data_IF_984912395451
#
_entry.id   IF_984912395451
#
_cell.length_a   1.000
_cell.length_b   1.000
_cell.length_c   1.000
_cell.angle_alpha   90.00
_cell.angle_beta   90.00
_cell.angle_gamma   90.00
#
_symmetry.space_group_name_H-M   'P 1'
#
loop_
_entity.id
_entity.type
_entity.pdbx_description
1 polymer ?
#
# COMPACT_ATOMS: atom_id res chain seq x y z
N UNK A 1 -12.12 -4.57 -9.16
CA UNK A 1 -11.50 -5.31 -8.32
C UNK A 1 -10.58 -5.88 -8.74
N UNK A 2 -9.53 -6.11 -7.87
CA UNK A 2 -8.12 -6.96 -8.59
C UNK A 2 -7.79 -7.82 -7.43
N UNK A 3 -7.87 -9.28 -7.77
CA UNK A 3 -7.46 -10.82 -7.01
C UNK A 3 -6.27 -11.25 -7.60
N UNK A 4 -5.04 -11.84 -6.74
CA UNK A 4 -4.29 -12.26 -6.56
C UNK A 4 -4.11 -13.35 -8.05
N UNK A 5 -3.12 -13.77 -8.22
CA UNK A 5 -2.78 -14.56 -9.46
C UNK A 5 -3.07 -16.17 -8.59
N UNK A 6 -4.11 -16.94 -7.88
CA UNK A 6 -3.70 -18.07 -6.76
C UNK A 6 -4.85 -19.24 -7.20
N UNK A 7 -4.92 -19.84 -7.70
CA UNK A 7 -5.69 -21.18 -7.88
C UNK A 7 -6.47 -21.27 -6.16
N UNK A 8 -8.07 -21.73 -6.15
CA UNK A 8 -8.75 -22.04 -5.51
C UNK A 8 -7.99 -22.87 -4.14
N UNK A 9 -7.12 -23.45 -4.42
CA UNK A 9 -6.06 -24.25 -3.48
C UNK A 9 -5.38 -23.48 -2.79
N UNK A 10 -4.86 -22.78 -3.06
CA UNK A 10 -3.80 -21.63 -2.50
C UNK A 10 -4.14 -20.17 -1.93
N UNK A 11 -3.29 -20.19 -1.09
CA UNK A 11 -3.14 -19.17 -0.47
C UNK A 11 -2.13 -18.67 0.18
N UNK A 12 -2.03 -16.72 0.55
CA UNK A 12 -0.38 -16.54 0.84
C UNK A 12 -0.57 -15.65 1.99
N UNK A 13 0.50 -15.35 3.19
CA UNK A 13 0.70 -14.72 3.87
C UNK A 13 1.61 -13.68 4.37
N UNK A 14 1.69 -12.50 4.07
CA UNK A 14 2.86 -11.49 4.29
C UNK A 14 2.73 -10.68 5.60
N UNK A 15 3.77 -11.13 6.61
CA UNK A 15 3.71 -10.30 7.51
C UNK A 15 5.39 -9.24 7.32
N UNK A 16 5.08 -8.31 8.09
CA UNK A 16 6.32 -7.31 8.58
C UNK A 16 6.22 -7.48 10.17
N UNK A 17 7.76 -7.95 10.76
CA UNK A 17 8.31 -7.78 11.98
C UNK A 17 9.04 -6.74 12.50
N UNK A 18 9.27 -5.95 11.52
CA UNK A 18 9.80 -4.47 12.46
C UNK A 18 11.80 -4.79 11.55
N UNK A 19 12.38 -3.36 11.73
CA UNK A 19 13.53 -3.30 11.50
C UNK A 19 13.82 -4.06 9.98
N UNK A 20 13.10 -3.67 8.62
CA UNK A 20 13.11 -4.28 7.24
C UNK A 20 12.82 -6.20 7.52
N UNK A 21 12.24 -6.64 8.39
CA UNK A 21 12.13 -7.94 8.58
C UNK A 21 10.38 -8.71 8.02
N UNK A 22 10.93 -9.16 6.90
CA UNK A 22 9.34 -9.46 6.20
C UNK A 22 9.38 -10.78 6.32
N UNK A 23 8.37 -11.71 6.40
CA UNK A 23 7.92 -12.90 6.09
C UNK A 23 7.20 -13.22 5.14
N UNK A 24 7.51 -14.08 3.96
CA UNK A 24 6.32 -14.79 2.86
C UNK A 24 5.80 -16.18 3.31
N UNK A 25 4.53 -16.17 3.84
CA UNK A 25 4.20 -18.18 3.56
C UNK A 25 3.32 -18.08 2.63
N UNK A 26 3.39 -19.57 2.08
CA UNK A 26 2.30 -20.21 0.73
C UNK A 26 2.00 -21.28 1.33
N UNK A 27 0.78 -21.00 1.32
CA UNK A 27 -0.21 -22.18 1.80
C UNK A 27 -0.92 -23.16 0.61
N UNK A 28 -0.86 -24.42 0.85
CA UNK A 28 -2.27 -24.89 0.17
C UNK A 28 -3.19 -25.70 0.77
N UNK A 29 -4.64 -25.45 0.48
CA UNK A 29 -5.48 -26.37 1.16
C UNK A 29 -5.30 -28.18 0.86
N UNK A 30 -5.40 -28.45 1.81
CA UNK A 30 -5.59 -29.79 2.54
C UNK A 30 -6.51 -30.37 1.90
N UNK A 31 -6.95 -31.83 1.49
CA UNK A 31 -8.21 -32.68 1.15
C UNK A 31 -8.91 -32.68 1.93
N UNK A 32 -8.45 -32.57 3.69
CA UNK A 32 -9.57 -32.65 4.89
C UNK A 32 -9.99 -30.79 4.87
N UNK A 33 -9.38 -30.08 3.78
CA UNK A 33 -10.42 -28.40 3.60
C UNK A 33 -8.65 -27.50 4.40
N UNK A 34 -7.86 -28.01 5.64
CA UNK A 34 -7.01 -27.05 6.08
C UNK A 34 -6.45 -26.19 5.42
N UNK A 35 -5.62 -25.53 5.57
CA UNK A 35 -4.43 -24.34 5.17
C UNK A 35 -3.06 -25.28 5.91
N UNK A 36 -2.31 -25.70 4.90
CA UNK A 36 -1.04 -26.00 5.40
C UNK A 36 -0.23 -25.53 4.68
N UNK A 37 0.99 -25.15 5.15
CA UNK A 37 1.98 -23.60 5.07
C UNK A 37 3.18 -25.14 4.11
N UNK A 38 3.88 -24.63 2.87
CA UNK A 38 4.12 -24.80 2.10
C UNK A 38 5.69 -24.82 2.11
N UNK A 39 5.71 -23.62 1.99
CA UNK A 39 7.35 -22.84 2.35
C UNK A 39 7.15 -21.53 2.94
N UNK A 40 8.03 -20.75 3.92
CA UNK A 40 8.26 -19.58 4.05
C UNK A 40 9.46 -19.26 3.39
N UNK A 41 9.25 -17.55 2.56
CA UNK A 41 10.22 -16.87 2.54
C UNK A 41 10.74 -15.79 3.38
N UNK A 42 11.80 -15.70 4.32
CA UNK A 42 12.04 -14.80 5.29
C UNK A 42 12.74 -13.77 4.73
N UNK A 43 12.90 -12.48 4.54
CA UNK A 43 13.30 -11.58 3.93
C UNK A 43 13.87 -10.36 4.76
N UNK A 44 15.27 -9.98 4.97
CA UNK A 44 16.01 -8.77 5.73
C UNK A 44 16.24 -7.78 4.83
N UNK A 45 15.95 -6.61 4.68
CA UNK A 45 16.68 -5.82 3.95
C UNK A 45 17.79 -5.57 4.35
N UNK A 46 18.87 -4.75 3.82
CA UNK A 46 20.01 -3.99 4.47
C UNK A 46 19.71 -2.89 5.28
N UNK A 47 19.96 -2.65 6.43
CA UNK A 47 20.21 -1.54 7.10
C UNK A 47 20.70 0.10 6.03
N UNK A 48 19.86 0.74 6.02
CA UNK A 48 20.41 2.32 5.46
C UNK A 48 19.90 2.00 3.70
N UNK A 49 19.23 1.07 3.11
CA UNK A 49 19.04 0.85 1.92
C UNK A 49 19.70 0.22 1.15
N UNK A 50 21.23 0.04 1.23
CA UNK A 50 21.99 -0.01 0.20
C UNK A 50 22.66 -1.78 0.73
N UNK A 51 22.43 -2.48 -0.22
CA UNK A 51 23.23 -3.56 -0.12
C UNK A 51 21.88 -5.04 -0.77
N UNK A 52 22.46 -5.97 -1.06
CA UNK A 52 21.75 -7.03 -0.80
C UNK A 52 20.78 -7.73 0.45
N UNK A 53 19.43 -7.85 -0.25
CA UNK A 53 18.48 -8.33 0.70
C UNK A 53 18.83 -9.82 1.16
N UNK A 54 19.09 -10.42 2.19
CA UNK A 54 19.09 -11.63 2.82
C UNK A 54 17.68 -12.64 2.48
N UNK A 55 17.68 -13.84 1.88
CA UNK A 55 16.59 -14.19 1.74
C UNK A 55 16.60 -15.78 1.79
N UNK A 56 16.04 -15.94 3.34
CA UNK A 56 15.97 -17.48 3.94
C UNK A 56 14.73 -18.10 3.33
N UNK A 57 14.91 -19.48 2.88
CA UNK A 57 13.75 -20.20 2.29
C UNK A 57 13.31 -21.48 3.37
N UNK A 58 12.49 -21.66 3.88
CA UNK A 58 11.91 -22.93 4.57
C UNK A 58 11.15 -24.14 4.30
N UNK A 59 11.62 -24.75 3.54
CA UNK A 59 10.03 -25.77 3.03
C UNK A 59 9.81 -26.55 4.36
N UNK A 60 8.66 -26.36 4.44
CA UNK A 60 7.59 -26.82 5.39
C UNK A 60 6.96 -28.04 5.38
N UNK A 61 6.98 -28.78 3.53
CA UNK A 61 6.00 -29.92 3.77
C UNK A 61 7.51 -30.50 2.89
N UNK A 62 7.33 -31.31 3.31
CA UNK A 62 9.00 -32.71 2.68
C UNK A 62 8.70 -33.19 1.58
N UNK A 63 7.11 -33.12 1.16
CA UNK A 63 6.98 -34.20 0.16
C UNK A 63 6.62 -33.01 -0.97
N UNK A 64 7.10 -31.95 -1.32
CA UNK A 64 7.16 -30.37 -2.13
C UNK A 64 8.36 -30.50 -2.34
N UNK A 65 8.19 -31.05 -4.20
CA UNK A 65 9.81 -31.23 -5.15
C UNK A 65 9.64 -29.53 -5.58
N UNK A 66 10.59 -29.09 -4.94
CA UNK A 66 10.66 -27.66 -5.15
C UNK A 66 11.94 -27.12 -4.55
N UNK A 67 12.74 -26.42 -5.57
CA UNK A 67 14.37 -25.82 -5.53
C UNK A 67 13.68 -24.25 -4.51
N UNK A 68 15.06 -24.19 -3.82
CA UNK A 68 14.85 -22.54 -3.22
C UNK A 68 14.61 -21.32 -3.88
N UNK A 69 15.25 -21.54 -5.43
CA UNK A 69 15.26 -20.40 -6.26
C UNK A 69 13.36 -20.48 -7.18
N UNK A 70 12.59 -21.68 -7.29
CA UNK A 70 11.29 -21.88 -7.63
C UNK A 70 10.33 -21.38 -6.39
N UNK A 71 10.92 -21.45 -4.84
CA UNK A 71 10.13 -20.76 -3.80
C UNK A 71 10.21 -19.27 -4.19
N UNK A 72 11.47 -18.62 -4.40
CA UNK A 72 11.81 -17.56 -4.72
C UNK A 72 10.97 -16.55 -5.81
N UNK A 73 10.66 -17.48 -6.78
CA UNK A 73 10.36 -17.47 -8.25
C UNK A 73 8.78 -17.04 -8.05
N UNK A 74 8.04 -18.07 -7.30
CA UNK A 74 6.85 -18.09 -6.66
C UNK A 74 6.67 -16.73 -6.09
N UNK A 75 7.31 -16.50 -4.85
CA UNK A 75 7.05 -15.58 -3.92
C UNK A 75 6.73 -14.32 -5.22
N UNK A 76 7.70 -13.81 -6.01
CA UNK A 76 7.40 -12.74 -6.54
C UNK A 76 6.70 -12.93 -8.26
N UNK A 77 5.95 -13.83 -7.28
CA UNK A 77 4.22 -13.88 -8.58
C UNK A 77 3.54 -13.17 -7.66
N UNK A 78 3.44 -13.20 -6.19
CA UNK A 78 2.43 -12.02 -5.48
C UNK A 78 3.05 -11.25 -4.95
N UNK A 79 4.56 -10.88 -5.01
CA UNK A 79 4.80 -9.64 -3.75
C UNK A 79 6.26 -8.96 -4.98
N UNK A 80 6.26 -8.02 -4.83
CA UNK A 80 7.67 -7.40 -5.17
C UNK A 80 8.70 -7.07 -4.43
N UNK A 81 9.65 -8.05 -4.08
CA UNK A 81 10.45 -7.96 -3.15
C UNK A 81 10.90 -6.86 -3.20
N UNK A 82 11.53 -6.01 -4.37
CA UNK A 82 12.50 -4.94 -4.85
C UNK A 82 11.75 -3.51 -4.40
N UNK A 83 10.46 -3.94 -3.78
CA UNK A 83 9.64 -2.57 -3.18
C UNK A 83 9.53 -2.71 -1.59
N UNK A 84 9.89 -3.73 -1.43
CA UNK A 84 9.60 -3.61 0.62
C UNK A 84 10.51 -2.79 0.94
N UNK A 85 9.39 -1.83 2.46
CA UNK A 85 10.76 -0.75 2.90
C UNK A 85 10.15 0.26 2.49
N UNK A 86 9.79 0.67 1.01
CA UNK A 86 9.93 1.99 0.85
C UNK A 86 8.21 2.33 0.73
N UNK A 87 7.74 3.20 1.77
CA UNK A 87 8.10 3.37 3.00
C UNK A 87 8.65 2.03 4.42
N UNK A 88 9.22 1.79 5.42
CA UNK A 88 9.08 0.86 5.82
C UNK A 88 8.18 0.05 6.30
N UNK A 89 7.95 -1.20 6.20
CA UNK A 89 6.33 -1.95 6.45
C UNK A 89 6.00 -1.72 4.94
N UNK A 90 6.42 -1.28 4.01
CA UNK A 90 5.85 -1.08 2.72
C UNK A 90 5.59 -2.77 2.23
N UNK A 91 4.83 -3.25 1.58
CA UNK A 91 4.77 -4.42 1.23
C UNK A 91 3.78 -4.11 -0.41
N UNK A 92 4.32 -4.46 -1.09
CA UNK A 92 3.61 -4.44 -2.94
C UNK A 92 3.08 -5.82 -3.22
N UNK A 93 1.65 -5.86 -3.36
CA UNK A 93 0.83 -7.15 -3.88
C UNK A 93 0.39 -7.09 -5.59
N UNK A 94 0.78 -8.14 -5.87
CA UNK A 94 0.51 -8.42 -7.58
C UNK A 94 -0.58 -8.85 -7.65
N UNK A 95 -1.17 -8.09 -8.73
CA UNK A 95 -2.61 -8.84 -9.14
C UNK A 95 -2.35 -9.66 -10.76
N UNK A 96 -3.34 -10.26 -10.48
CA UNK A 96 -3.58 -11.39 -11.62
C UNK A 96 -3.95 -11.06 -12.97
N UNK A 97 -3.83 -9.66 -13.20
CA UNK A 97 -4.34 -8.85 -14.51
C UNK A 97 -3.31 -7.81 -14.53
N UNK A 98 -3.42 -6.96 -15.89
CA UNK A 98 -2.82 -6.22 -15.92
C UNK A 98 -3.29 -5.57 -17.15
N UNK A 99 -3.11 -4.08 -17.05
CA UNK A 99 -4.08 -2.91 -17.99
C UNK A 99 -3.42 -2.31 -18.66
N UNK A 100 -3.88 -2.08 -20.01
CA UNK A 100 -3.64 -0.77 -20.45
C UNK A 100 -5.15 0.04 -21.11
N UNK A 101 -4.45 1.29 -21.00
CA UNK A 101 -5.48 2.16 -21.34
C UNK A 101 -5.52 2.78 -22.99
N UNK A 102 -6.44 3.23 -23.39
CA UNK A 102 -6.64 3.61 -24.56
C UNK A 102 -5.49 5.48 -24.26
N UNK A 103 -5.24 5.60 -25.20
CA UNK A 103 -4.31 7.28 -25.35
C UNK A 103 -5.26 8.51 -24.43
N UNK A 104 -4.53 8.90 -23.38
CA UNK A 104 -5.10 10.59 -22.79
C UNK A 104 -6.21 9.11 -21.60
N UNK A 105 -5.79 8.28 -21.05
CA UNK A 105 -6.19 7.59 -19.96
C UNK A 105 -5.29 7.09 -19.16
N UNK A 106 -5.60 7.00 -17.77
CA UNK A 106 -4.11 7.12 -16.74
C UNK A 106 -5.02 5.56 -15.95
N UNK A 107 -4.31 4.76 -15.41
CA UNK A 107 -5.05 3.70 -14.29
C UNK A 107 -4.59 4.13 -13.27
N UNK A 108 -5.41 4.49 -11.80
CA UNK A 108 -5.03 4.53 -11.08
C UNK A 108 -5.33 2.98 -9.69
N UNK A 109 -4.05 2.66 -9.80
CA UNK A 109 -3.87 1.75 -8.44
C UNK A 109 -4.13 2.26 -7.10
N UNK A 110 -5.07 1.12 -6.50
CA UNK A 110 -5.10 1.67 -5.42
C UNK A 110 -5.69 0.13 -4.28
N UNK A 111 -5.38 0.26 -3.10
CA UNK A 111 -5.60 -0.62 -2.02
C UNK A 111 -7.21 -0.73 -1.98
N UNK A 112 -8.05 -1.76 -1.55
CA UNK A 112 -9.29 -1.49 -1.45
C UNK A 112 -9.64 -0.49 -0.14
N UNK A 113 -10.01 0.52 -0.34
CA UNK A 113 -10.43 1.40 0.10
C UNK A 113 -11.92 1.37 1.07
N UNK A 114 -12.79 0.20 1.17
CA UNK A 114 -13.81 0.20 2.14
C UNK A 114 -13.74 -1.49 2.82
N UNK A 115 -12.14 -1.51 3.15
CA UNK A 115 -12.28 -2.57 4.00
C UNK A 115 -12.87 -2.29 5.44
N UNK A 116 -14.45 -3.54 5.81
CA UNK A 116 -14.46 -3.10 7.13
C UNK A 116 -14.29 -3.83 8.06
N UNK A 117 -13.09 -4.67 7.97
CA UNK A 117 -11.83 -5.42 8.88
C UNK A 117 -10.71 -4.37 9.32
N UNK A 118 -10.64 -4.31 10.85
CA UNK A 118 -9.68 -3.76 11.34
C UNK A 118 -8.39 -5.09 11.36
N UNK A 119 -6.99 -4.41 11.61
CA UNK A 119 -6.57 -3.55 11.19
C UNK A 119 -6.50 -2.95 9.54
N UNK A 120 -6.55 -1.53 9.77
CA UNK A 120 -6.52 -1.50 8.12
C UNK A 120 -4.90 -0.30 7.81
N UNK A 121 -4.22 -1.45 7.00
CA UNK A 121 -2.94 -1.19 6.85
C UNK A 121 -2.58 0.26 6.10
N UNK A 122 -1.99 1.03 6.29
CA UNK A 122 -1.62 2.34 5.40
C UNK A 122 -1.74 2.09 4.09
N UNK A 123 -2.45 2.45 3.04
CA UNK A 123 -2.37 2.63 1.76
C UNK A 123 -1.98 3.50 0.94
N UNK A 124 -1.27 3.07 -0.10
CA UNK A 124 -0.56 4.19 -0.98
C UNK A 124 -1.37 3.85 -2.57
N UNK A 125 -2.27 4.91 -3.07
CA UNK A 125 -2.34 5.12 -4.26
C UNK A 125 -1.57 5.61 -5.65
N UNK A 126 -1.53 4.76 -6.38
CA UNK A 126 -0.65 5.04 -7.69
C UNK A 126 -1.34 5.36 -8.60
N UNK A 127 -1.20 6.68 -9.31
CA UNK A 127 -1.78 6.73 -10.74
C UNK A 127 -0.87 6.65 -11.99
N UNK A 128 -0.36 5.79 -12.76
CA UNK A 128 0.57 5.26 -13.55
C UNK A 128 -0.24 5.89 -15.25
N UNK A 129 0.35 5.83 -15.83
CA UNK A 129 -0.03 6.30 -17.85
C UNK A 129 0.24 4.69 -18.19
N UNK A 130 -0.36 4.06 -18.80
CA UNK A 130 -0.10 2.54 -18.83
C UNK A 130 -0.64 2.85 -20.77
N UNK A 131 -0.97 3.79 -21.22
CA UNK A 131 -1.54 4.27 -22.96
C UNK A 131 -0.42 3.43 -24.07
N UNK A 132 0.79 3.35 -23.11
CA UNK A 132 1.95 3.36 -24.34
C UNK A 132 2.99 2.00 -23.73
N UNK A 133 2.66 1.65 -22.32
CA UNK A 133 3.10 0.03 -22.16
C UNK A 133 2.48 -0.23 -20.65
N UNK A 134 2.43 -1.46 -20.72
CA UNK A 134 1.95 -2.12 -19.99
C UNK A 134 2.26 -2.24 -18.53
N UNK A 135 1.93 -1.82 -17.47
CA UNK A 135 2.31 -1.91 -16.10
C UNK A 135 2.43 -2.95 -15.04
N UNK A 136 2.90 -4.15 -14.32
CA UNK A 136 2.58 -4.76 -13.77
C UNK A 136 1.26 -4.31 -12.63
N UNK A 137 0.12 -4.88 -12.62
CA UNK A 137 -0.58 -4.42 -11.28
C UNK A 137 0.37 -4.48 -9.67
N UNK A 138 0.64 -3.83 -9.26
CA UNK A 138 0.76 -3.19 -8.05
C UNK A 138 -0.14 -2.51 -7.01
N UNK A 139 -0.37 -3.31 -5.59
CA UNK A 139 -1.27 -2.77 -4.50
C UNK A 139 0.15 -2.36 -3.38
N UNK A 140 0.15 -1.07 -3.23
CA UNK A 140 0.81 -0.92 -2.03
C UNK A 140 0.28 -0.89 -0.47
N UNK A 141 0.85 -1.23 0.55
CA UNK A 141 0.01 -1.58 1.75
C UNK A 141 0.99 -1.09 2.31
N UNK A 142 0.97 -0.71 4.12
CA UNK A 142 2.46 -0.36 5.28
C UNK A 142 2.08 -1.07 6.02
N UNK A 143 2.85 -1.63 6.73
CA UNK A 143 2.06 -2.95 7.51
C UNK A 143 2.98 -2.10 8.93
N UNK A 144 2.49 -2.61 10.19
CA UNK A 144 3.04 -1.94 11.07
C UNK A 144 3.88 -3.27 11.59
N UNK A 145 4.92 -3.45 12.22
CA UNK A 145 5.50 -4.22 13.33
C UNK A 145 4.61 -5.35 13.60
N UNK A 146 4.39 -6.45 13.66
CA UNK A 146 3.54 -7.36 13.56
C UNK A 146 2.20 -7.85 13.23
N UNK A 147 2.00 -7.05 11.80
CA UNK A 147 1.17 -7.13 11.34
C UNK A 147 1.79 -7.86 10.01
N UNK A 148 0.42 -8.17 9.15
CA UNK A 148 0.20 -9.18 8.03
C UNK A 148 -0.64 -8.72 7.31
N UNK A 149 -0.57 -9.32 5.99
CA UNK A 149 -1.92 -9.38 4.95
C UNK A 149 -1.75 -10.88 4.58
N UNK A 150 -2.99 -11.44 4.49
CA UNK A 150 -3.64 -13.04 3.86
C UNK A 150 -3.59 -12.51 2.37
N UNK A 151 -3.67 -13.23 1.24
CA UNK A 151 -4.26 -13.61 0.10
C UNK A 151 -4.89 -14.61 0.02
N UNK A 152 -5.82 -15.00 -0.77
CA UNK A 152 -6.74 -15.82 -1.64
C UNK A 152 -7.36 -15.83 -2.56
N UNK A 153 -7.95 -16.77 -3.52
CA UNK A 153 -8.26 -16.33 -4.84
C UNK A 153 -9.30 -15.58 -5.00
N UNK A 154 -10.13 -15.66 -3.71
CA UNK A 154 -11.69 -15.14 -3.40
C UNK A 154 -11.52 -13.53 -2.95
N UNK A 155 -9.82 -13.58 -2.31
CA UNK A 155 -9.96 -12.33 -1.59
C UNK A 155 -9.43 -11.25 -2.68
N UNK A 156 -9.73 -9.87 -2.68
CA UNK A 156 -9.31 -8.78 -3.72
C UNK A 156 -8.62 -8.32 -2.97
N UNK A 157 -6.95 -7.99 -3.61
CA UNK A 157 -6.15 -7.11 -2.79
C UNK A 157 -5.57 -5.75 -3.51
N UNK A 158 -6.81 -5.47 -4.20
CA UNK A 158 -6.87 -3.47 -4.55
C UNK A 158 -7.87 -3.61 -5.80
N UNK A 159 -7.95 -2.63 -6.06
CA UNK A 159 -9.07 -1.87 -6.93
C UNK A 159 -8.38 -1.10 -7.78
N UNK A 160 -8.73 -1.35 -9.33
CA UNK A 160 -8.46 -0.16 -10.42
C UNK A 160 -9.82 0.20 -10.76
N UNK A 161 -9.57 1.86 -11.23
CA UNK A 161 -10.06 2.21 -11.92
C UNK A 161 -9.44 3.58 -13.22
N UNK A 162 -9.98 3.69 -13.84
CA UNK A 162 -9.91 4.94 -14.97
C UNK A 162 -9.96 6.35 -15.09
N UNK A 163 -9.35 6.88 -15.11
CA UNK A 163 -9.37 8.52 -15.27
C UNK A 163 -9.01 9.29 -16.43
N UNK A 164 -9.66 10.06 -17.13
CA UNK A 164 -9.23 11.06 -18.27
C UNK A 164 -7.67 11.20 -17.86
N UNK A 165 -6.55 11.40 -18.60
CA UNK A 165 -5.82 11.94 -18.47
C UNK A 165 -6.01 14.21 -18.71
N UNK A 166 -5.24 14.55 -17.61
CA UNK A 166 -5.47 16.09 -17.74
C UNK A 166 -4.34 16.64 -18.03
N UNK A 167 -4.15 17.67 -18.59
CA UNK A 167 -3.29 18.21 -19.23
C UNK A 167 -2.72 19.25 -17.72
N UNK A 168 -1.85 19.01 -17.10
CA UNK A 168 -1.39 20.00 -15.90
C UNK A 168 -0.56 20.86 -16.32
N UNK A 169 -0.56 21.97 -16.27
CA UNK A 169 1.00 23.10 -16.81
C UNK A 169 1.15 23.69 -15.65
N UNK A 170 2.39 23.18 -14.84
CA UNK A 170 3.21 23.92 -13.82
C UNK A 170 3.44 25.21 -14.13
N UNK A 171 3.11 26.10 -13.24
CA UNK A 171 3.19 27.58 -12.96
C UNK A 171 4.12 27.97 -12.37
N UNK A 172 5.09 28.45 -11.80
CA UNK A 172 5.37 29.82 -10.66
C UNK A 172 4.08 30.62 -10.50
N UNK A 173 3.93 30.21 -8.98
CA UNK A 173 2.83 31.38 -8.21
C UNK A 173 3.81 33.06 -8.86
N UNK A 174 2.62 34.04 -9.43
CA UNK A 174 3.16 35.46 -9.34
C UNK A 174 3.10 35.91 -7.83
N UNK A 175 4.20 36.96 -7.89
CA UNK A 175 3.98 38.05 -6.61
C UNK A 175 2.83 38.11 -5.99
N UNK A 176 1.54 38.26 -6.33
CA UNK A 176 0.42 38.83 -5.83
C UNK A 176 -0.01 36.98 -5.09
N UNK A 177 0.05 35.79 -6.10
CA UNK A 177 -0.36 34.78 -5.54
C UNK A 177 0.41 34.33 -4.39
N UNK A 178 1.57 34.29 -4.09
CA UNK A 178 2.54 34.11 -3.20
C UNK A 178 2.03 35.04 -1.90
N UNK A 179 1.72 36.50 -1.95
CA UNK A 179 1.05 37.00 -0.59
C UNK A 179 -0.12 36.64 -0.62
N UNK A 180 -0.78 36.25 -1.73
CA UNK A 180 -2.46 35.82 -0.48
C UNK A 180 -2.37 34.66 -0.09
N UNK A 181 -1.56 33.46 -0.35
CA UNK A 181 -1.36 32.68 0.30
C UNK A 181 -0.55 32.24 1.46
N UNK A 182 0.65 33.58 1.59
CA UNK A 182 1.01 33.92 2.75
C UNK A 182 0.20 34.76 3.55
N UNK A 183 -0.92 35.50 3.27
CA UNK A 183 -1.73 36.06 4.52
C UNK A 183 -3.12 35.36 4.53
N UNK A 184 -3.59 34.33 3.48
CA UNK A 184 -4.21 33.13 4.05
C UNK A 184 -3.59 32.47 4.72
N UNK A 185 -2.39 31.63 4.99
CA UNK A 185 -1.80 31.23 6.46
C UNK A 185 -1.38 32.24 7.44
N UNK A 186 -1.12 33.33 7.80
CA UNK A 186 -1.28 34.07 8.26
C UNK A 186 -2.67 34.51 9.00
N UNK A 187 -3.53 34.89 8.80
CA UNK A 187 -4.84 34.94 8.80
C UNK A 187 -5.45 33.57 9.78
N UNK A 188 -5.42 32.58 8.87
CA UNK A 188 -5.89 30.88 10.20
C UNK A 188 -4.82 30.79 10.70
N UNK A 189 -3.46 31.09 11.04
CA UNK A 189 -2.95 31.05 12.36
C UNK A 189 -3.60 32.08 13.42
N UNK A 190 -3.61 33.26 12.65
CA UNK A 190 -4.34 34.17 13.96
C UNK A 190 -5.79 33.68 14.53
N UNK A 191 -6.03 33.12 13.54
CA UNK A 191 -7.63 32.62 13.79
C UNK A 191 -7.76 31.44 14.57
N UNK A 192 -6.61 30.62 14.13
CA UNK A 192 -7.00 29.38 15.36
C UNK A 192 -6.00 29.64 16.43
N UNK A 193 -4.99 30.26 16.92
CA UNK A 193 -4.63 31.28 17.94
C UNK A 193 -5.61 31.58 18.92
N UNK A 194 -6.65 32.85 18.32
CA UNK A 194 -7.52 33.25 18.93
C UNK A 194 -8.81 32.38 19.52
N UNK A 195 -8.99 31.48 18.86
CA UNK A 195 -10.19 30.64 18.97
C UNK A 195 -9.57 29.50 20.07
N UNK A 196 -8.25 29.09 20.18
CA UNK A 196 -7.47 27.69 21.41
C UNK A 196 -8.37 27.97 22.75
N UNK A 197 -8.50 26.97 23.20
CA UNK A 197 -9.36 26.57 24.09
C UNK A 197 -8.37 25.50 25.16
N UNK A 198 -8.60 25.35 26.63
CA UNK A 198 -7.67 24.30 27.25
C UNK A 198 -8.11 23.80 27.94
N UNK A 199 -8.20 22.31 27.31
CA UNK A 199 -9.40 21.18 27.62
C UNK A 199 -8.94 21.21 29.43
N UNK A 200 -10.29 20.46 29.73
CA UNK A 200 -10.54 20.31 31.68
C UNK A 200 -9.21 19.65 32.02
N UNK A 201 -8.21 18.87 30.66
CA UNK A 201 -7.02 18.23 30.94
C UNK A 201 -5.18 18.90 30.67
N UNK A 202 -5.76 19.98 31.22
CA UNK A 202 -4.62 21.07 30.72
C UNK A 202 -4.19 21.34 29.24
N UNK A 203 -4.54 20.38 28.12
CA UNK A 203 -4.04 20.53 27.30
C UNK A 203 -4.62 20.90 25.55
N UNK A 204 -4.24 22.19 25.41
CA UNK A 204 -4.71 23.51 24.74
C UNK A 204 -5.50 22.78 23.26
N UNK A 205 -6.53 22.94 22.87
CA UNK A 205 -6.83 23.23 21.59
C UNK A 205 -7.79 24.12 20.68
N UNK A 206 -7.21 23.99 19.45
CA UNK A 206 -8.46 24.76 18.66
C UNK A 206 -9.63 24.31 18.02
N UNK A 207 -11.01 24.86 17.81
CA UNK A 207 -11.48 24.72 17.14
C UNK A 207 -12.07 24.75 15.87
N UNK A 208 -10.87 26.40 15.60
CA UNK A 208 -11.02 26.93 14.34
C UNK A 208 -11.14 26.04 12.78
N UNK A 209 -10.17 25.19 12.60
CA UNK A 209 -10.54 24.48 11.67
C UNK A 209 -11.99 23.59 11.33
N UNK A 210 -11.97 22.95 12.63
CA UNK A 210 -13.54 22.36 12.64
C UNK A 210 -14.59 24.10 12.01
N UNK A 211 -14.56 24.69 12.32
CA UNK A 211 -15.56 26.24 12.54
C UNK A 211 -15.75 26.17 11.30
N UNK A 212 -14.51 26.39 10.42
CA UNK A 212 -14.00 26.87 9.25
C UNK A 212 -14.73 26.01 7.96
N UNK A 213 -14.45 24.93 8.11
CA UNK A 213 -14.73 23.31 7.52
C UNK A 213 -16.32 23.46 7.45
N UNK A 214 -17.28 23.97 8.25
CA UNK A 214 -18.25 23.99 8.64
C UNK A 214 -19.10 24.73 8.05
N UNK A 215 -18.38 26.41 8.25
CA UNK A 215 -18.91 27.19 7.65
C UNK A 215 -18.91 27.81 5.94
N UNK A 216 -18.30 26.22 4.99
CA UNK A 216 -18.31 26.12 3.90
C UNK A 216 -19.58 25.65 3.64
N UNK A 217 -20.95 25.88 3.99
CA UNK A 217 -22.12 25.60 3.11
C UNK A 217 -23.30 26.62 2.32
N UNK A 218 -23.34 26.55 1.04
CA UNK A 218 -23.90 25.29 0.78
C UNK A 218 -23.17 24.20 0.10
#
# INVERSE_FOLDING_TARGET
MVYPPLEPFESFYVGFYGEGRYQFVYYFKSPKGDMVPIFTVRSALPVGGIGMAMQEVEFLNKDVEMSREDALLLTRKFIVPEDLGTPPGAVSLRGATNFQTPPGWDTVYTPVFNMIERPIAAMLVVRVETDWYVHETEFRYVLQPGEGISGSRTMPIGQVFFVPREEVTLRDCTDEELQAIKRSDEEFTRGKAAAEVTTPYGVPYSPHYLRQSRSGKP
#
